data_IF_719558968791
#
_entry.id   IF_719558968791
#
_cell.length_a   1.000
_cell.length_b   1.000
_cell.length_c   1.000
_cell.angle_alpha   90.00
_cell.angle_beta   90.00
_cell.angle_gamma   90.00
#
_symmetry.space_group_name_H-M   'P 1'
#
loop_
_entity.id
_entity.type
_entity.pdbx_description
1 polymer ?
#
# COMPACT_ATOMS: atom_id res chain seq x y z
N UNK A 1 43.51 -33.61 40.71
CA UNK A 1 42.19 -34.08 40.57
C UNK A 1 42.41 -34.52 40.05
N UNK A 2 40.93 -35.79 40.22
CA UNK A 2 40.29 -36.47 38.81
C UNK A 2 39.29 -35.90 37.93
N UNK A 3 39.39 -36.19 37.28
CA UNK A 3 38.54 -35.75 35.86
C UNK A 3 36.94 -35.17 35.93
N UNK A 4 36.39 -36.07 36.92
CA UNK A 4 35.07 -36.22 37.41
C UNK A 4 35.23 -35.09 38.60
N UNK A 5 36.06 -34.51 39.51
CA UNK A 5 36.11 -33.77 40.14
C UNK A 5 36.64 -32.40 39.48
N UNK A 6 37.38 -31.89 38.74
CA UNK A 6 37.20 -30.49 37.83
C UNK A 6 36.03 -30.63 37.08
N UNK A 7 35.46 -31.71 36.76
CA UNK A 7 33.46 -31.59 36.07
C UNK A 7 32.48 -31.05 37.38
N UNK A 8 32.93 -31.75 38.34
CA UNK A 8 32.20 -31.31 39.53
C UNK A 8 31.87 -29.88 40.20
N UNK A 9 33.26 -29.34 40.01
CA UNK A 9 33.69 -27.90 40.39
C UNK A 9 33.33 -27.14 39.37
N UNK A 10 33.71 -27.22 37.85
CA UNK A 10 33.02 -26.38 36.89
C UNK A 10 31.79 -26.48 36.86
N UNK A 11 31.00 -27.63 36.92
CA UNK A 11 29.50 -27.50 37.17
C UNK A 11 28.97 -26.89 38.24
N UNK A 12 30.00 -26.71 39.04
CA UNK A 12 29.34 -25.85 40.47
C UNK A 12 29.68 -24.31 40.47
N UNK A 13 30.65 -23.81 39.67
CA UNK A 13 30.67 -22.69 38.75
C UNK A 13 30.09 -21.95 37.99
N UNK A 14 29.16 -23.03 37.04
CA UNK A 14 28.27 -22.12 35.98
C UNK A 14 27.37 -22.08 36.71
N UNK A 15 26.85 -20.59 37.90
CA UNK A 15 25.86 -20.24 38.38
C UNK A 15 24.47 -20.15 37.49
N UNK A 16 24.59 -19.94 36.07
CA UNK A 16 23.46 -19.91 35.85
C UNK A 16 23.54 -20.14 33.81
N UNK A 17 23.20 -20.81 33.35
CA UNK A 17 23.34 -20.99 31.56
C UNK A 17 21.57 -20.19 31.32
N UNK A 18 21.98 -19.27 30.30
CA UNK A 18 20.52 -18.51 30.06
C UNK A 18 20.51 -19.06 28.69
N UNK A 19 19.35 -19.61 28.17
CA UNK A 19 18.85 -19.91 26.88
C UNK A 19 17.59 -19.05 26.41
N UNK A 20 17.63 -18.42 25.35
CA UNK A 20 16.76 -17.51 24.81
C UNK A 20 16.38 -18.04 23.35
N UNK A 21 15.25 -17.92 23.01
CA UNK A 21 14.85 -18.04 21.69
C UNK A 21 14.28 -17.19 21.20
N UNK A 22 14.40 -17.22 19.73
CA UNK A 22 14.26 -16.02 18.58
C UNK A 22 12.74 -15.74 19.15
N UNK A 23 11.90 -14.64 18.79
CA UNK A 23 10.38 -14.54 18.71
C UNK A 23 9.88 -15.08 17.19
N UNK A 24 8.82 -16.21 17.60
CA UNK A 24 8.28 -16.64 16.39
C UNK A 24 6.55 -15.65 16.26
N UNK A 25 6.17 -16.18 14.82
CA UNK A 25 5.60 -15.52 14.24
C UNK A 25 4.13 -16.93 13.95
N UNK A 26 3.05 -16.70 14.43
CA UNK A 26 1.87 -16.99 14.25
C UNK A 26 1.76 -17.60 12.20
N UNK A 27 1.70 -18.81 11.74
CA UNK A 27 1.25 -18.93 10.63
C UNK A 27 2.97 -18.67 9.62
N UNK A 28 4.16 -18.98 10.13
CA UNK A 28 5.31 -17.85 9.69
C UNK A 28 6.13 -19.59 10.03
N UNK A 29 7.00 -20.30 9.13
CA UNK A 29 7.78 -21.43 9.16
C UNK A 29 8.71 -21.10 10.00
N UNK A 30 9.30 -21.55 11.30
CA UNK A 30 10.50 -21.38 12.51
C UNK A 30 11.18 -22.55 12.25
N UNK A 31 12.03 -21.83 12.42
CA UNK A 31 13.58 -23.02 12.14
C UNK A 31 15.04 -22.20 12.97
N UNK A 32 15.06 -22.21 14.40
CA UNK A 32 15.70 -21.22 15.40
C UNK A 32 16.77 -22.23 15.84
N UNK A 33 18.18 -21.68 16.32
CA UNK A 33 18.99 -22.47 17.03
C UNK A 33 18.15 -21.53 18.69
N UNK A 34 18.71 -22.69 20.19
CA UNK A 34 18.57 -21.68 21.22
C UNK A 34 19.70 -20.96 21.41
N UNK A 35 19.56 -19.88 21.58
CA UNK A 35 20.81 -19.17 21.64
C UNK A 35 21.03 -19.56 23.14
N UNK A 36 22.57 -19.71 23.57
CA UNK A 36 23.26 -20.34 24.66
C UNK A 36 23.86 -19.29 25.24
N UNK A 37 24.13 -19.01 26.16
CA UNK A 37 24.76 -17.70 26.90
C UNK A 37 25.48 -18.34 27.87
N UNK A 38 26.67 -19.13 27.51
CA UNK A 38 27.42 -19.32 28.68
C UNK A 38 29.26 -20.29 27.81
N UNK A 39 30.07 -19.69 28.66
CA UNK A 39 31.77 -19.82 27.82
C UNK A 39 31.58 -21.29 27.29
N UNK A 40 30.65 -22.41 28.41
CA UNK A 40 31.46 -23.95 27.96
C UNK A 40 30.37 -24.33 27.18
N UNK A 41 31.09 -25.97 26.61
CA UNK A 41 30.26 -26.09 25.60
C UNK A 41 28.87 -27.03 26.31
N UNK A 42 27.85 -26.89 25.60
CA UNK A 42 26.28 -27.25 26.38
C UNK A 42 25.66 -27.84 25.29
N UNK A 43 25.14 -29.00 25.33
CA UNK A 43 24.53 -29.86 24.54
C UNK A 43 22.99 -29.65 24.63
N UNK A 44 21.90 -29.71 24.01
CA UNK A 44 20.68 -29.67 24.33
C UNK A 44 20.10 -30.90 23.89
N UNK A 45 19.34 -31.92 25.34
CA UNK A 45 18.95 -33.32 24.75
C UNK A 45 17.82 -33.21 24.92
N UNK A 46 16.92 -32.55 24.90
CA UNK A 46 15.26 -32.26 24.59
C UNK A 46 15.02 -30.78 25.09
N UNK A 47 14.22 -30.47 24.46
CA UNK A 47 13.00 -29.38 25.01
C UNK A 47 11.31 -29.51 24.69
N UNK A 48 11.08 -29.19 26.11
CA UNK A 48 9.19 -29.59 26.43
C UNK A 48 8.72 -28.35 25.64
N UNK A 49 8.31 -27.94 24.93
CA UNK A 49 7.35 -27.26 24.39
C UNK A 49 5.38 -27.80 24.38
N UNK A 50 5.35 -26.99 24.54
CA UNK A 50 3.42 -26.99 24.39
C UNK A 50 2.95 -27.39 23.12
N UNK A 51 2.50 -28.65 22.36
CA UNK A 51 2.33 -29.47 21.09
C UNK A 51 1.20 -28.42 20.52
N UNK A 52 0.55 -27.69 21.05
CA UNK A 52 -0.53 -26.88 20.64
C UNK A 52 0.41 -25.48 20.17
N UNK A 53 1.76 -25.13 20.29
CA UNK A 53 2.03 -24.42 19.46
C UNK A 53 2.26 -24.27 18.48
N UNK A 54 2.39 -25.67 17.68
CA UNK A 54 3.06 -26.36 16.30
C UNK A 54 4.30 -26.43 15.96
N UNK A 55 5.16 -26.52 17.18
CA UNK A 55 6.08 -26.58 17.56
C UNK A 55 7.01 -27.53 18.12
N UNK A 56 7.97 -27.76 17.30
CA UNK A 56 9.08 -29.48 18.41
C UNK A 56 10.69 -28.88 18.32
N UNK A 57 11.37 -29.65 18.78
CA UNK A 57 12.74 -29.82 18.92
C UNK A 57 13.45 -30.80 18.31
N UNK A 58 13.97 -30.47 17.07
CA UNK A 58 14.70 -31.29 16.23
C UNK A 58 16.28 -31.38 16.75
N UNK A 59 16.32 -32.49 17.85
CA UNK A 59 17.66 -33.23 18.26
C UNK A 59 18.79 -33.04 17.56
N UNK A 60 18.80 -33.34 16.25
CA UNK A 60 19.68 -33.69 14.94
C UNK A 60 20.67 -32.48 14.93
N UNK A 61 19.48 -31.71 14.19
CA UNK A 61 19.68 -30.38 13.72
C UNK A 61 20.09 -29.31 14.83
N UNK A 62 19.84 -29.07 16.27
CA UNK A 62 19.98 -29.10 17.63
C UNK A 62 18.64 -27.36 17.20
N UNK A 63 17.84 -27.27 16.42
CA UNK A 63 17.00 -26.49 16.81
C UNK A 63 15.16 -26.55 16.55
N UNK A 64 14.82 -25.84 17.19
CA UNK A 64 13.54 -25.63 17.60
C UNK A 64 13.04 -25.27 16.22
N UNK A 65 11.81 -25.87 15.32
CA UNK A 65 11.28 -25.45 14.16
C UNK A 65 9.71 -26.18 14.13
N UNK A 66 8.76 -26.01 13.37
CA UNK A 66 7.39 -26.03 13.08
C UNK A 66 6.77 -24.84 12.64
N UNK A 67 5.56 -24.44 12.59
CA UNK A 67 4.67 -23.83 11.93
C UNK A 67 3.90 -23.46 13.48
N UNK A 68 4.00 -21.80 14.12
CA UNK A 68 3.69 -21.89 15.40
C UNK A 68 1.91 -21.51 14.66
N UNK A 69 1.19 -21.45 15.66
CA UNK A 69 -0.46 -21.89 15.89
C UNK A 69 -0.69 -20.97 16.28
N UNK A 70 -0.68 -20.93 17.98
CA UNK A 70 -0.87 -20.07 19.27
C UNK A 70 -0.20 -19.01 19.57
N UNK A 71 -0.14 -18.23 19.18
CA UNK A 71 0.30 -16.50 20.10
C UNK A 71 0.15 -16.83 21.11
N UNK A 72 1.08 -15.75 21.70
CA UNK A 72 1.36 -15.67 23.62
C UNK A 72 2.60 -16.18 23.90
N UNK A 73 2.97 -15.70 25.14
CA UNK A 73 4.09 -16.10 25.80
C UNK A 73 3.83 -17.86 26.63
N UNK A 74 4.83 -19.14 25.68
CA UNK A 74 4.76 -19.85 26.23
C UNK A 74 5.76 -20.66 26.79
N UNK A 75 5.85 -21.30 27.66
CA UNK A 75 6.89 -21.69 28.95
C UNK A 75 7.02 -23.19 28.74
N UNK A 76 9.03 -22.77 28.07
CA UNK A 76 9.68 -23.88 27.83
C UNK A 76 10.55 -24.40 28.76
N UNK A 77 10.67 -25.81 28.49
CA UNK A 77 11.88 -26.26 29.98
C UNK A 77 12.87 -26.83 28.81
N UNK A 78 14.22 -26.37 28.82
CA UNK A 78 15.09 -26.99 28.15
C UNK A 78 15.91 -28.16 29.53
N UNK A 79 16.08 -29.56 28.47
CA UNK A 79 17.18 -30.30 28.88
C UNK A 79 18.76 -30.29 28.56
N UNK A 80 19.57 -30.20 29.37
CA UNK A 80 20.35 -29.85 29.33
C UNK A 80 22.28 -30.55 29.47
N UNK A 81 22.88 -31.16 29.11
CA UNK A 81 24.14 -31.45 29.68
C UNK A 81 25.65 -30.56 28.89
N UNK A 82 26.57 -30.32 30.27
CA UNK A 82 27.38 -29.38 30.43
C UNK A 82 28.34 -30.28 29.71
N UNK A 83 29.42 -29.87 28.67
CA UNK A 83 30.29 -31.00 28.20
C UNK A 83 31.92 -30.28 28.92
N UNK A 84 32.73 -31.20 29.36
CA UNK A 84 34.28 -30.62 29.88
C UNK A 84 34.56 -31.45 29.70
N UNK A 85 36.49 -31.54 29.01
CA UNK A 85 37.09 -32.32 28.11
C UNK A 85 36.55 -34.05 28.15
N UNK A 86 35.32 -33.84 26.76
CA UNK A 86 34.66 -34.76 26.58
C UNK A 86 33.85 -36.13 27.48
N UNK A 87 33.66 -35.30 28.71
CA UNK A 87 32.57 -35.81 29.88
C UNK A 87 31.35 -35.07 29.56
N UNK A 88 30.56 -35.70 29.36
CA UNK A 88 29.32 -35.19 29.89
C UNK A 88 28.35 -34.99 31.30
N UNK A 89 27.96 -33.92 32.32
CA UNK A 89 27.31 -33.75 33.21
C UNK A 89 26.00 -34.81 32.98
N UNK A 90 25.79 -34.50 34.45
CA UNK A 90 24.11 -35.00 34.28
C UNK A 90 23.32 -34.30 33.81
N UNK A 91 21.84 -34.63 33.41
CA UNK A 91 20.77 -33.53 32.35
C UNK A 91 20.29 -33.02 33.63
N UNK A 92 20.52 -31.27 33.57
CA UNK A 92 19.92 -30.21 33.80
C UNK A 92 18.87 -29.65 33.34
N UNK A 93 18.07 -29.21 33.80
CA UNK A 93 16.52 -28.56 33.23
C UNK A 93 17.01 -27.23 33.75
N UNK A 94 16.48 -25.99 33.17
CA UNK A 94 16.30 -24.95 32.80
C UNK A 94 15.12 -24.35 32.31
N UNK A 95 14.23 -23.40 32.57
CA UNK A 95 13.28 -22.56 32.53
C UNK A 95 13.65 -21.48 31.32
N UNK A 96 13.20 -21.33 30.42
CA UNK A 96 12.45 -20.10 29.46
C UNK A 96 11.30 -19.86 28.83
N UNK A 97 10.96 -18.61 28.32
CA UNK A 97 10.16 -18.83 27.20
C UNK A 97 10.34 -18.06 25.72
N UNK A 98 9.13 -19.11 25.12
CA UNK A 98 8.94 -18.12 23.47
C UNK A 98 8.07 -17.70 23.23
N UNK A 99 8.20 -16.31 22.73
CA UNK A 99 7.55 -15.60 22.59
C UNK A 99 6.93 -15.39 21.04
N UNK A 100 5.79 -16.02 21.27
CA UNK A 100 4.86 -16.34 19.40
C UNK A 100 4.23 -14.94 19.44
N UNK A 101 4.65 -14.39 18.77
CA UNK A 101 3.54 -12.77 18.17
C UNK A 101 2.22 -13.18 16.81
N UNK A 102 1.18 -12.69 17.53
CA UNK A 102 0.34 -13.11 16.22
C UNK A 102 0.06 -12.62 15.07
N UNK A 103 0.04 -13.26 14.33
CA UNK A 103 -0.12 -12.80 12.79
C UNK A 103 -0.43 -11.54 12.51
N UNK A 104 0.15 -10.10 12.35
CA UNK A 104 -0.70 -8.72 12.33
C UNK A 104 -1.76 -8.72 11.09
N UNK A 105 -2.11 -9.46 10.39
CA UNK A 105 -3.25 -9.46 9.95
C UNK A 105 -4.57 -9.58 10.66
N UNK A 106 -4.60 -10.94 11.84
CA UNK A 106 -5.43 -11.37 12.41
C UNK A 106 -6.30 -9.97 13.72
N UNK A 107 -5.13 -9.06 13.40
CA UNK A 107 -5.57 -7.85 14.45
C UNK A 107 -6.29 -6.77 13.90
N UNK A 108 -6.29 -6.75 12.43
CA UNK A 108 -7.51 -5.66 11.86
C UNK A 108 -8.87 -6.05 11.90
N UNK A 109 -9.54 -5.60 12.30
CA UNK A 109 -10.88 -6.00 12.30
C UNK A 109 -11.72 -5.08 10.77
N UNK A 110 -12.94 -6.00 10.45
CA UNK A 110 -13.09 -5.33 9.29
C UNK A 110 -14.84 -4.98 9.97
N UNK A 111 -15.10 -3.85 10.20
CA UNK A 111 -16.03 -3.20 11.05
C UNK A 111 -16.60 -2.27 9.47
N UNK A 112 -18.09 -3.03 9.15
CA UNK A 112 -18.58 -2.59 7.83
C UNK A 112 -18.85 -1.02 8.45
N UNK A 113 -18.96 0.14 7.57
CA UNK A 113 -19.12 1.03 7.49
C UNK A 113 -20.52 1.46 7.58
N UNK A 114 -20.92 2.34 8.52
CA UNK A 114 -22.71 2.97 8.76
C UNK A 114 -22.81 3.83 7.39
N UNK A 115 -24.01 2.93 7.35
CA UNK A 115 -24.48 3.48 5.67
C UNK A 115 -26.07 4.93 5.88
N UNK A 116 -26.04 5.41 7.55
CA UNK A 116 -26.79 5.94 7.62
C UNK A 116 -26.11 7.40 8.04
N UNK A 117 -24.70 7.47 7.93
CA UNK A 117 -23.93 8.20 8.26
C UNK A 117 -24.05 10.11 7.14
N UNK A 118 -23.62 10.88 7.25
CA UNK A 118 -23.91 11.77 6.21
C UNK A 118 -22.85 11.86 5.44
N UNK A 119 -22.65 11.80 4.08
CA UNK A 119 -21.99 11.45 3.24
C UNK A 119 -21.68 9.87 2.80
N UNK A 120 -22.26 8.76 3.73
CA UNK A 120 -22.02 7.52 3.31
C UNK A 120 -21.91 6.90 1.92
N UNK A 121 -20.83 6.50 1.79
CA UNK A 121 -20.34 5.74 0.35
C UNK A 121 -19.72 4.21 0.23
N UNK A 122 -19.65 3.35 -0.64
CA UNK A 122 -19.59 2.27 -0.40
C UNK A 122 -18.25 2.14 0.01
N UNK A 123 -17.57 1.51 0.95
CA UNK A 123 -16.22 0.65 0.89
C UNK A 123 -15.66 0.21 0.07
N UNK A 124 -16.48 -0.37 -1.20
CA UNK A 124 -15.12 -0.08 -2.39
C UNK A 124 -15.99 0.30 -3.63
N UNK A 125 -15.33 0.43 -4.86
CA UNK A 125 -15.95 1.06 -5.81
C UNK A 125 -15.08 0.44 -6.96
N UNK A 126 -15.41 0.32 -8.19
CA UNK A 126 -14.68 0.12 -9.49
C UNK A 126 -15.83 0.26 -10.57
N UNK A 127 -14.95 0.56 -11.74
CA UNK A 127 -15.39 0.34 -13.10
C UNK A 127 -14.27 0.32 -13.96
N UNK A 128 -14.88 -0.11 -15.36
CA UNK A 128 -14.46 -0.22 -16.58
C UNK A 128 -14.74 0.52 -17.80
N UNK A 129 -14.07 0.94 -18.81
CA UNK A 129 -14.68 1.97 -19.73
C UNK A 129 -13.45 0.75 -20.87
N UNK A 130 -14.24 0.45 -21.82
CA UNK A 130 -13.83 -0.62 -22.70
C UNK A 130 -14.28 -0.71 -24.08
N UNK A 131 -13.42 -0.26 -24.99
CA UNK A 131 -13.89 -0.10 -26.34
C UNK A 131 -12.71 -0.41 -27.27
N UNK A 132 -13.06 -0.64 -28.74
CA UNK A 132 -12.14 -1.19 -29.75
C UNK A 132 -10.37 -0.18 -29.43
N UNK A 133 -10.66 0.87 -29.28
CA UNK A 133 -9.47 1.38 -28.95
C UNK A 133 -9.08 2.39 -27.32
N UNK A 134 -9.84 1.67 -26.46
CA UNK A 134 -10.02 2.30 -25.39
C UNK A 134 -10.01 1.47 -24.22
N UNK A 135 -9.05 0.84 -23.71
CA UNK A 135 -8.99 0.13 -22.01
C UNK A 135 -8.64 1.13 -20.89
N UNK A 136 -10.03 1.15 -20.24
CA UNK A 136 -9.87 1.84 -18.75
C UNK A 136 -9.85 1.21 -17.52
N UNK A 137 -9.31 1.05 -16.72
CA UNK A 137 -9.94 0.38 -15.45
C UNK A 137 -9.80 1.33 -13.36
N UNK A 138 -10.47 1.17 -13.48
CA UNK A 138 -10.53 1.64 -11.87
C UNK A 138 -10.92 1.44 -10.57
N UNK A 139 -10.01 1.31 -9.62
CA UNK A 139 -10.70 0.55 -8.58
C UNK A 139 -10.16 1.44 -7.46
N UNK A 140 -10.80 1.39 -6.42
CA UNK A 140 -10.86 1.92 -4.78
C UNK A 140 -11.37 1.36 -4.01
N UNK A 141 -10.50 0.74 -3.20
CA UNK A 141 -10.82 0.09 -1.60
C UNK A 141 -10.67 0.61 -0.46
N UNK A 142 -11.28 0.51 0.28
CA UNK A 142 -11.53 0.91 1.83
C UNK A 142 -10.29 0.59 2.39
N UNK A 143 -9.34 1.09 2.90
CA UNK A 143 -7.94 0.79 3.95
C UNK A 143 -8.34 -0.36 5.08
N UNK A 144 -7.36 -1.30 5.18
CA UNK A 144 -7.35 -1.60 7.23
C UNK A 144 -7.61 -0.49 8.16
N UNK A 145 -6.95 0.74 8.37
CA UNK A 145 -6.72 1.57 8.92
C UNK A 145 -8.55 2.00 9.19
N UNK A 146 -9.00 2.33 8.02
CA UNK A 146 -11.16 2.62 8.10
C UNK A 146 -11.46 1.68 8.61
N UNK A 147 -11.47 0.42 8.00
CA UNK A 147 -12.19 -0.78 7.90
C UNK A 147 -12.43 -1.29 9.89
N UNK A 148 -10.85 -1.13 10.64
CA UNK A 148 -10.44 -1.36 11.90
C UNK A 148 -11.30 -0.37 12.88
N UNK A 149 -12.32 0.72 12.38
CA UNK A 149 -12.87 1.56 12.90
C UNK A 149 -14.12 1.80 12.64
N UNK A 150 -14.22 1.14 11.91
CA UNK A 150 -15.83 1.07 10.72
C UNK A 150 -16.07 2.06 10.19
N UNK A 151 -15.03 3.31 9.82
CA UNK A 151 -15.00 4.43 9.07
C UNK A 151 -14.98 3.85 7.77
N UNK A 152 -15.96 5.20 6.35
CA UNK A 152 -16.10 4.82 5.34
C UNK A 152 -14.61 5.21 4.67
N UNK A 153 -14.56 4.38 2.93
CA UNK A 153 -13.51 5.41 2.34
C UNK A 153 -13.20 6.50 2.22
N UNK A 154 -12.63 6.93 2.57
CA UNK A 154 -11.93 8.54 1.90
C UNK A 154 -11.35 8.44 0.88
N UNK A 155 -10.90 7.64 -0.10
CA UNK A 155 -10.35 7.96 -1.30
C UNK A 155 -11.94 7.70 -2.29
N UNK A 156 -11.51 8.51 -3.56
CA UNK A 156 -12.14 8.44 -4.60
C UNK A 156 -11.75 8.57 -6.07
N UNK A 157 -12.36 8.39 -6.79
CA UNK A 157 -12.17 8.43 -8.45
C UNK A 157 -12.90 8.43 -9.50
N UNK A 158 -12.90 9.28 -10.77
CA UNK A 158 -13.43 9.61 -11.88
C UNK A 158 -12.72 9.25 -13.09
N UNK A 159 -13.22 8.14 -13.86
CA UNK A 159 -13.29 7.91 -15.43
C UNK A 159 -14.16 7.70 -16.16
N UNK A 160 -13.54 8.85 -17.19
CA UNK A 160 -14.39 8.79 -18.96
C UNK A 160 -13.68 8.64 -19.96
N UNK A 161 -14.30 8.06 -20.87
CA UNK A 161 -13.35 8.91 -22.41
C UNK A 161 -14.48 8.77 -23.51
N UNK A 162 -13.49 9.46 -24.61
CA UNK A 162 -14.51 9.39 -25.91
C UNK A 162 -13.62 8.80 -27.13
N UNK A 163 -13.65 9.30 -28.34
CA UNK A 163 -12.98 8.73 -29.44
C UNK A 163 -11.97 9.00 -29.58
N UNK A 164 -11.65 10.10 -28.88
CA UNK A 164 -10.00 11.31 -29.20
C UNK A 164 -9.43 11.19 -27.59
N UNK A 165 -10.30 10.85 -26.54
CA UNK A 165 -9.81 11.20 -25.17
C UNK A 165 -9.80 10.14 -24.42
N UNK A 166 -9.15 10.18 -23.24
CA UNK A 166 -9.17 9.74 -22.32
C UNK A 166 -9.44 10.35 -20.71
N UNK A 167 -10.01 10.43 -19.72
CA UNK A 167 -9.44 11.43 -18.11
C UNK A 167 -10.14 10.00 -17.83
N UNK A 168 -8.70 10.57 -16.52
CA UNK A 168 -8.78 9.54 -15.09
C UNK A 168 -8.33 11.10 -14.16
N UNK A 169 -9.22 10.83 -13.24
CA UNK A 169 -9.29 11.95 -11.95
C UNK A 169 -8.70 10.54 -10.88
N UNK A 170 -8.32 11.14 -9.62
CA UNK A 170 -8.17 10.27 -8.64
C UNK A 170 -7.71 11.46 -7.14
N UNK A 171 -8.37 10.85 -5.88
CA UNK A 171 -8.66 11.60 -5.05
C UNK A 171 -8.13 11.20 -3.77
N UNK A 172 -7.73 11.15 -3.05
CA UNK A 172 -7.48 10.96 -1.13
C UNK A 172 -8.01 11.76 0.01
N UNK A 173 -8.68 12.15 0.64
CA UNK A 173 -9.32 12.55 1.27
C UNK A 173 -8.33 12.54 2.73
N UNK A 174 -8.43 13.28 3.87
CA UNK A 174 -7.42 13.86 4.54
C UNK A 174 -7.68 13.11 5.62
N UNK A 175 -6.88 12.30 5.76
CA UNK A 175 -7.79 11.38 7.29
C UNK A 175 -8.06 11.52 8.44
N UNK A 176 -7.49 13.18 8.58
CA UNK A 176 -7.81 14.08 9.36
C UNK A 176 -9.17 15.03 9.36
N UNK A 177 -10.07 15.38 7.89
CA UNK A 177 -10.59 16.25 7.58
C UNK A 177 -12.19 15.21 8.30
N UNK A 178 -13.02 16.09 8.24
CA UNK A 178 -14.19 15.19 8.93
C UNK A 178 -15.05 14.70 7.78
N UNK A 179 -15.56 15.39 6.62
CA UNK A 179 -16.13 15.30 5.82
C UNK A 179 -14.93 14.79 4.41
N UNK A 180 -14.05 14.16 4.22
CA UNK A 180 -12.54 14.16 3.53
C UNK A 180 -13.30 13.24 2.22
N UNK A 181 -14.08 12.34 3.01
CA UNK A 181 -14.65 11.51 2.06
C UNK A 181 -15.80 11.34 0.85
N UNK A 182 -15.91 12.76 1.25
CA UNK A 182 -17.17 13.85 0.50
C UNK A 182 -16.32 14.70 -0.49
N UNK A 183 -15.64 15.07 0.23
CA UNK A 183 -14.42 16.27 -0.34
C UNK A 183 -13.75 15.55 -1.81
N UNK A 184 -12.98 14.25 -1.49
CA UNK A 184 -12.84 13.67 -2.61
C UNK A 184 -13.56 13.20 -3.60
N UNK A 185 -14.45 12.57 -3.35
CA UNK A 185 -16.26 12.26 -4.37
C UNK A 185 -16.22 13.63 -5.21
N UNK A 186 -16.80 14.57 -4.37
CA UNK A 186 -17.00 16.13 -4.79
C UNK A 186 -16.19 17.02 -5.63
N UNK A 187 -14.95 16.90 -5.55
CA UNK A 187 -13.31 16.67 -6.87
C UNK A 187 -13.76 15.91 -7.59
N UNK A 188 -13.46 14.33 -7.28
CA UNK A 188 -13.58 13.80 -8.61
C UNK A 188 -14.59 14.17 -9.69
N UNK A 189 -16.12 14.14 -9.22
CA UNK A 189 -17.16 14.38 -9.91
C UNK A 189 -17.39 15.75 -10.39
N UNK A 190 -17.17 16.65 -9.62
CA UNK A 190 -17.16 17.70 -10.41
C UNK A 190 -15.84 18.27 -11.85
N UNK A 191 -14.84 17.76 -11.23
CA UNK A 191 -13.65 18.15 -12.67
C UNK A 191 -14.03 17.12 -13.48
N UNK A 192 -14.55 15.82 -12.87
CA UNK A 192 -15.18 14.55 -14.16
C UNK A 192 -16.30 15.11 -15.38
N UNK A 193 -17.25 16.16 -14.41
CA UNK A 193 -18.29 16.54 -15.48
C UNK A 193 -18.01 17.86 -15.86
N UNK A 194 -17.07 18.51 -15.54
CA UNK A 194 -16.87 19.74 -16.30
C UNK A 194 -16.41 19.38 -17.65
N UNK A 195 -15.12 18.42 -17.21
CA UNK A 195 -14.67 18.23 -18.24
C UNK A 195 -15.64 17.33 -19.57
N UNK A 196 -16.40 16.41 -18.73
CA UNK A 196 -17.68 15.43 -20.04
C UNK A 196 -18.15 16.64 -21.07
N UNK A 197 -18.65 17.92 -20.15
CA UNK A 197 -19.37 19.14 -20.83
C UNK A 197 -18.44 19.94 -22.15
N UNK A 198 -17.11 19.69 -21.41
CA UNK A 198 -15.83 20.71 -22.47
C UNK A 198 -15.45 19.73 -23.85
N UNK A 199 -15.66 18.16 -23.43
CA UNK A 199 -15.15 17.26 -24.43
C UNK A 199 -16.09 17.14 -25.24
N UNK A 200 -17.11 17.47 -24.88
CA UNK A 200 -18.82 17.29 -26.03
C UNK A 200 -18.85 18.45 -26.70
N UNK A 201 -17.88 19.74 -27.04
CA UNK A 201 -18.05 20.36 -27.88
C UNK A 201 -17.48 20.21 -28.90
N UNK A 202 -18.49 20.91 -29.89
CA UNK A 202 -17.52 20.61 -31.37
C UNK A 202 -16.56 20.95 -32.12
N UNK A 203 -15.62 21.85 -31.28
CA UNK A 203 -14.34 21.95 -31.33
C UNK A 203 -13.02 20.95 -31.09
N UNK A 204 -12.28 20.54 -31.92
CA UNK A 204 -11.12 20.02 -32.15
C UNK A 204 -10.58 20.45 -30.73
N UNK A 205 -10.31 19.06 -29.99
CA UNK A 205 -9.56 19.44 -28.77
C UNK A 205 -8.13 20.08 -29.25
N UNK A 206 -7.20 19.88 -29.92
CA UNK A 206 -6.27 20.70 -30.53
C UNK A 206 -6.33 22.04 -30.57
N UNK A 207 -7.20 22.26 -30.57
CA UNK A 207 -8.00 23.92 -30.69
C UNK A 207 -8.15 24.77 -29.33
N UNK A 208 -8.60 23.61 -28.00
CA UNK A 208 -8.83 24.31 -27.26
C UNK A 208 -7.36 24.38 -26.64
N UNK A 209 -7.42 25.02 -25.14
CA UNK A 209 -6.59 25.85 -24.44
C UNK A 209 -6.85 24.72 -22.87
N UNK A 210 -6.08 23.73 -23.73
CA UNK A 210 -6.60 22.61 -22.19
C UNK A 210 -5.94 23.08 -20.88
N UNK A 211 -5.16 23.75 -20.47
CA UNK A 211 -4.13 24.32 -19.89
C UNK A 211 -5.08 25.20 -18.92
N UNK A 212 -6.11 26.36 -19.75
CA UNK A 212 -6.91 26.83 -19.53
C UNK A 212 -8.30 26.16 -18.33
N UNK A 213 -8.80 24.92 -19.33
CA UNK A 213 -9.97 23.99 -19.18
C UNK A 213 -9.69 23.45 -17.67
N UNK A 214 -8.29 22.84 -17.23
CA UNK A 214 -7.74 22.46 -16.30
C UNK A 214 -7.73 23.42 -15.35
N UNK A 215 -7.40 24.82 -15.32
CA UNK A 215 -7.24 25.46 -14.02
C UNK A 215 -8.75 25.38 -13.96
N UNK A 216 -10.06 25.85 -14.48
CA UNK A 216 -11.20 26.45 -14.55
C UNK A 216 -12.06 25.22 -14.08
N UNK A 217 -11.56 23.74 -14.51
CA UNK A 217 -12.18 22.37 -13.57
C UNK A 217 -11.91 22.54 -12.21
N UNK A 218 -10.49 22.18 -12.05
CA UNK A 218 -10.02 23.12 -10.48
C UNK A 218 -10.92 24.05 -9.80
N UNK A 219 -11.01 25.03 -10.33
CA UNK A 219 -11.66 26.25 -9.62
C UNK A 219 -13.15 25.86 -9.36
N UNK A 220 -13.63 25.44 -10.52
CA UNK A 220 -14.96 24.64 -10.50
C UNK A 220 -15.15 23.72 -9.06
N UNK A 221 -13.87 22.83 -9.10
CA UNK A 221 -14.05 22.35 -7.87
C UNK A 221 -14.07 22.50 -6.49
N UNK A 222 -12.88 23.96 -6.21
CA UNK A 222 -12.75 24.82 -5.52
C UNK A 222 -14.33 25.12 -4.25
N UNK A 223 -14.65 25.66 -5.97
CA UNK A 223 -15.95 26.39 -5.32
C UNK A 223 -17.14 25.24 -5.28
N UNK A 224 -17.20 24.16 -5.51
CA UNK A 224 -18.04 23.38 -4.67
C UNK A 224 -17.93 23.23 -3.70
N UNK A 225 -16.31 22.91 -3.18
CA UNK A 225 -16.28 22.50 -1.69
C UNK A 225 -16.68 23.76 -0.88
N UNK A 226 -16.41 24.96 -1.63
CA UNK A 226 -16.77 26.16 -0.59
C UNK A 226 -18.59 26.32 -0.62
N UNK A 227 -19.33 26.36 -1.30
CA UNK A 227 -20.52 25.67 -1.46
C UNK A 227 -21.16 24.80 -0.56
N UNK A 228 -20.62 24.08 -0.67
CA UNK A 228 -20.91 22.42 0.17
C UNK A 228 -20.63 22.88 2.18
N UNK A 229 -19.31 23.22 2.14
CA UNK A 229 -18.95 24.07 3.35
C UNK A 229 -20.04 24.65 4.23
N UNK A 230 -20.87 25.96 3.25
CA UNK A 230 -21.21 26.76 4.16
C UNK A 230 -22.71 26.04 3.71
N UNK A 231 -23.20 25.13 2.68
CA UNK A 231 -24.76 24.54 2.89
C UNK A 231 -24.76 23.48 4.30
N UNK A 232 -23.60 23.15 4.87
CA UNK A 232 -23.57 22.01 6.13
C UNK A 232 -22.74 22.99 7.42
N UNK A 233 -22.85 24.20 7.36
CA UNK A 233 -22.07 25.71 8.22
C UNK A 233 -20.72 24.60 8.77
N UNK A 234 -19.80 24.17 7.63
CA UNK A 234 -18.72 23.65 8.28
C UNK A 234 -17.47 24.20 7.70
N UNK A 235 -16.64 24.02 7.86
CA UNK A 235 -15.42 24.63 7.23
C UNK A 235 -15.04 24.18 5.88
N UNK A 236 -13.73 24.76 4.92
CA UNK A 236 -14.14 23.60 3.46
C UNK A 236 -12.54 22.96 3.90
N UNK A 237 -11.40 23.26 5.20
CA UNK A 237 -10.80 22.11 5.47
C UNK A 237 -11.26 20.83 6.10
N UNK A 238 -12.69 20.91 6.40
CA UNK A 238 -13.42 19.39 6.90
C UNK A 238 -13.74 18.76 5.85
N UNK A 239 -13.13 18.97 4.27
CA UNK A 239 -13.30 18.32 3.16
C UNK A 239 -11.73 18.41 2.46
N UNK A 240 -10.90 18.61 3.11
CA UNK A 240 -9.89 18.43 2.62
C UNK A 240 -9.62 17.26 1.64
N UNK A 241 -9.03 16.98 0.47
CA UNK A 241 -8.62 15.95 -0.22
C UNK A 241 -7.60 16.73 -1.39
N UNK A 242 -6.36 15.34 -1.42
CA UNK A 242 -5.71 15.66 -2.90
C UNK A 242 -6.65 15.54 -4.15
N UNK A 243 -5.66 15.62 -5.14
CA UNK A 243 -6.16 15.57 -6.51
C UNK A 243 -4.98 14.83 -7.67
N UNK A 244 -5.59 14.08 -8.89
CA UNK A 244 -4.70 13.87 -9.23
C UNK A 244 -5.47 13.78 -10.71
N UNK A 245 -5.20 14.21 -11.52
CA UNK A 245 -6.16 14.44 -13.10
C UNK A 245 -4.94 14.09 -14.26
N UNK A 246 -5.40 13.05 -14.79
CA UNK A 246 -4.67 12.92 -16.37
C UNK A 246 -6.20 13.37 -17.35
N UNK A 247 -5.76 13.96 -18.04
CA UNK A 247 -5.95 14.07 -19.70
C UNK A 247 -5.64 13.64 -20.73
N UNK A 248 -5.72 12.80 -21.38
CA UNK A 248 -4.90 12.07 -22.81
C UNK A 248 -6.02 12.22 -23.92
N UNK A 249 -5.05 12.75 -24.99
CA UNK A 249 -5.61 13.02 -25.88
C UNK A 249 -5.01 13.15 -27.30
N UNK A 250 -5.37 12.07 -28.38
CA UNK A 250 -4.89 12.14 -29.41
C UNK A 250 -4.68 12.98 -30.28
N UNK A 251 -4.20 13.65 -30.75
CA UNK A 251 -4.02 15.14 -32.00
C UNK A 251 -3.67 14.23 -33.10
N UNK A 252 -4.86 14.35 -33.60
CA UNK A 252 -4.89 13.22 -35.40
C UNK A 252 -4.34 14.11 -36.20
N UNK A 253 -3.84 16.03 -35.97
CA UNK A 253 -2.96 16.24 -37.14
C UNK A 253 -1.48 16.03 -36.92
N UNK A 254 -1.18 15.96 -35.89
CA UNK A 254 0.16 15.50 -35.53
C UNK A 254 0.67 13.95 -35.23
N UNK A 255 -0.41 13.02 -34.75
CA UNK A 255 -0.86 11.87 -35.10
C UNK A 255 0.21 11.61 -33.52
N UNK A 256 -0.06 12.00 -32.52
CA UNK A 256 0.49 11.86 -31.25
C UNK A 256 -0.75 11.92 -30.15
N UNK A 257 -0.39 11.50 -29.45
CA UNK A 257 -1.14 11.29 -28.13
C UNK A 257 -0.16 12.27 -26.93
N UNK A 258 -1.28 13.14 -26.52
CA UNK A 258 -0.88 14.19 -25.58
C UNK A 258 -1.65 14.00 -23.98
N UNK A 259 -0.61 13.79 -23.45
CA UNK A 259 -0.78 13.65 -21.55
C UNK A 259 -0.64 14.94 -20.76
N UNK A 260 -1.93 15.66 -20.48
CA UNK A 260 -2.45 16.70 -19.74
C UNK A 260 -2.38 16.13 -18.20
N UNK A 261 -1.51 16.72 -17.42
CA UNK A 261 -1.70 16.45 -16.13
C UNK A 261 -1.34 17.18 -14.99
N UNK A 262 -2.40 17.55 -13.82
CA UNK A 262 -2.26 18.62 -12.49
C UNK A 262 -2.19 17.28 -11.39
N UNK A 263 -1.32 17.88 -10.59
CA UNK A 263 -1.13 16.89 -9.01
C UNK A 263 -1.61 17.98 -8.07
N UNK A 264 -2.54 17.90 -6.94
CA UNK A 264 -2.14 18.49 -5.67
C UNK A 264 -2.25 17.38 -4.90
N UNK A 265 -1.24 17.17 -4.01
CA UNK A 265 -0.91 16.12 -2.92
C UNK A 265 0.04 15.15 -3.30
N UNK A 266 0.15 13.99 -2.81
CA UNK A 266 1.81 12.97 -2.47
C UNK A 266 0.74 12.17 -3.12
N UNK A 267 -0.05 11.49 -3.86
CA UNK A 267 -0.15 10.53 -5.32
C UNK A 267 0.78 10.58 -6.25
N UNK A 268 0.97 9.59 -7.01
CA UNK A 268 1.45 9.18 -8.46
C UNK A 268 0.91 9.01 -9.61
N UNK A 269 1.47 10.05 -10.84
CA UNK A 269 1.44 9.72 -11.89
C UNK A 269 2.54 9.24 -12.52
N UNK A 270 2.18 8.27 -13.64
CA UNK A 270 2.95 7.61 -14.21
C UNK A 270 2.87 7.13 -15.57
N UNK A 271 3.83 7.44 -16.93
CA UNK A 271 3.87 6.99 -17.89
C UNK A 271 4.79 5.65 -17.80
N UNK A 272 4.29 4.61 -17.95
CA UNK A 272 4.87 3.02 -17.80
C UNK A 272 5.20 2.19 -19.43
N UNK A 273 5.97 2.28 -19.67
CA UNK A 273 6.42 0.95 -21.37
C UNK A 273 6.61 -0.55 -20.52
N UNK A 274 5.55 -1.32 -20.25
CA UNK A 274 6.27 -2.73 -20.22
C UNK A 274 7.52 -3.35 -20.91
N UNK A 275 7.53 -3.01 -22.09
CA UNK A 275 8.35 -3.58 -23.16
C UNK A 275 9.88 -2.74 -22.95
N UNK A 276 9.88 -2.33 -22.30
CA UNK A 276 11.41 -1.49 -21.78
C UNK A 276 11.77 -1.39 -20.60
N UNK A 277 10.90 -1.49 -19.71
CA UNK A 277 10.31 -1.64 -18.54
C UNK A 277 10.89 -0.16 -18.39
N UNK A 278 10.92 1.06 -18.73
CA UNK A 278 11.01 2.25 -18.12
C UNK A 278 9.92 3.50 -17.87
N UNK A 279 10.43 4.02 -17.23
CA UNK A 279 8.97 4.94 -16.60
C UNK A 279 9.27 6.44 -16.61
N UNK A 280 8.15 7.19 -16.48
CA UNK A 280 8.02 8.81 -16.99
C UNK A 280 7.23 8.92 -15.50
N UNK A 281 7.49 9.32 -13.93
CA UNK A 281 6.73 10.30 -13.51
C UNK A 281 6.07 11.79 -14.28
N UNK A 282 5.70 11.89 -14.35
CA UNK A 282 4.36 13.10 -14.80
C UNK A 282 4.07 14.18 -13.73
N UNK A 283 4.09 13.82 -12.61
CA UNK A 283 4.55 14.63 -11.21
C UNK A 283 5.33 14.85 -10.46
N UNK A 284 5.83 15.61 -9.46
CA UNK A 284 6.38 15.57 -8.25
C UNK A 284 5.26 15.69 -7.20
N UNK A 285 5.05 14.17 -6.47
CA UNK A 285 4.61 14.01 -5.30
C UNK A 285 4.94 15.41 -3.95
N UNK A 286 3.59 16.37 -4.01
CA UNK A 286 3.69 17.49 -3.12
C UNK A 286 3.95 16.75 -1.52
N UNK A 287 5.11 16.96 -1.06
CA UNK A 287 5.36 16.66 0.61
C UNK A 287 5.18 17.97 1.56
N UNK A 288 4.78 19.51 1.04
CA UNK A 288 4.57 20.26 1.85
C UNK A 288 5.90 20.68 1.83
N UNK A 289 6.04 22.34 2.83
CA UNK A 289 6.70 22.70 3.20
C UNK A 289 7.53 22.04 4.79
N UNK A 290 7.19 20.92 5.27
CA UNK A 290 7.63 20.27 6.32
C UNK A 290 7.50 18.92 5.28
N UNK A 291 8.43 17.77 6.06
CA UNK A 291 8.53 16.45 5.60
C UNK A 291 7.31 15.56 6.22
N UNK A 292 6.40 14.82 5.47
CA UNK A 292 5.29 14.66 5.71
C UNK A 292 3.85 15.18 5.66
N UNK A 293 4.11 16.41 5.28
CA UNK A 293 2.87 17.57 5.17
C UNK A 293 2.68 17.59 3.77
N UNK A 294 1.25 16.86 3.20
CA UNK A 294 0.47 16.87 1.97
C UNK A 294 -0.21 17.87 2.23
N UNK A 295 -0.40 18.32 0.38
CA UNK A 295 -0.86 19.63 0.14
C UNK A 295 -2.36 19.22 -0.38
N UNK A 296 -3.52 19.99 -0.40
CA UNK A 296 -4.90 19.64 -0.49
C UNK A 296 -5.29 20.71 -1.24
N UNK A 297 -6.03 20.22 -2.26
CA UNK A 297 -6.94 21.52 -2.95
C UNK A 297 -7.55 22.54 -2.06
N UNK A 298 -7.18 23.51 -2.67
CA UNK A 298 -7.39 25.27 -2.18
C UNK A 298 -7.11 26.01 -3.22
N UNK A 299 -7.30 27.23 -2.52
CA UNK A 299 -7.17 28.64 -3.57
C UNK A 299 -6.16 28.19 -3.99
N UNK A 300 -4.53 27.86 -3.47
CA UNK A 300 -3.31 28.29 -4.11
C UNK A 300 -3.01 26.89 -5.34
N UNK A 301 -4.00 26.16 -5.58
CA UNK A 301 -3.98 25.47 -6.63
C UNK A 301 -3.75 25.89 -7.94
N UNK A 302 -3.76 27.58 -8.29
CA UNK A 302 -3.40 28.05 -9.09
C UNK A 302 -1.89 27.74 -9.47
N UNK A 303 -0.62 27.42 -8.51
CA UNK A 303 0.51 27.34 -8.41
C UNK A 303 0.33 25.77 -8.68
N UNK A 304 -0.15 24.81 -8.99
CA UNK A 304 0.64 23.88 -9.28
C UNK A 304 0.38 23.75 -10.40
N UNK A 305 1.91 22.91 -10.78
CA UNK A 305 2.45 22.68 -12.42
C UNK A 305 1.26 21.97 -13.35
N UNK A 306 0.69 22.51 -14.32
CA UNK A 306 0.41 21.64 -15.22
C UNK A 306 1.52 20.76 -16.40
N UNK A 307 1.45 19.67 -16.45
CA UNK A 307 2.46 19.16 -17.08
C UNK A 307 1.86 18.73 -18.36
N UNK A 308 2.69 18.31 -19.37
CA UNK A 308 2.24 18.10 -20.82
C UNK A 308 3.62 17.14 -21.37
N UNK A 309 2.92 15.99 -21.66
CA UNK A 309 3.91 14.89 -22.35
C UNK A 309 3.09 14.24 -23.89
N UNK A 310 4.16 14.60 -24.51
CA UNK A 310 4.21 13.66 -26.11
C UNK A 310 4.53 12.63 -26.67
N UNK A 311 4.13 11.80 -27.04
CA UNK A 311 4.07 10.23 -27.24
C UNK A 311 3.38 10.01 -28.81
N UNK A 312 4.12 9.61 -29.48
CA UNK A 312 3.68 9.09 -30.98
C UNK A 312 2.75 7.95 -31.03
N UNK A 313 3.13 6.84 -29.91
CA UNK A 313 2.70 5.98 -29.36
C UNK A 313 1.38 6.02 -27.79
N UNK A 314 0.57 5.35 -28.02
CA UNK A 314 -0.09 5.13 -26.70
C UNK A 314 0.76 4.29 -25.67
N UNK A 315 0.82 5.11 -24.34
CA UNK A 315 1.77 4.61 -23.66
C UNK A 315 0.79 4.40 -21.96
N UNK A 316 0.80 3.26 -21.56
CA UNK A 316 0.02 3.11 -19.95
C UNK A 316 0.00 4.11 -19.04
N UNK A 317 -0.86 4.90 -18.91
CA UNK A 317 -0.19 5.77 -17.83
C UNK A 317 -1.06 5.17 -16.51
N UNK A 318 -0.84 5.51 -15.49
CA UNK A 318 -1.00 5.13 -14.23
C UNK A 318 -1.14 6.51 -13.40
N UNK A 319 -2.61 6.12 -12.59
CA UNK A 319 -2.55 7.16 -11.17
C UNK A 319 -3.27 6.59 -9.95
N UNK A 320 -2.41 6.98 -8.78
CA UNK A 320 -2.69 5.94 -7.82
C UNK A 320 -2.60 6.98 -6.44
N UNK A 321 -3.68 6.65 -5.49
CA UNK A 321 -3.21 7.56 -3.65
C UNK A 321 -1.87 6.56 -3.34
N UNK A 322 -1.12 7.68 -2.03
CA UNK A 322 -0.60 7.09 -1.76
C UNK A 322 -0.37 5.61 -0.86
N UNK A 323 -1.93 5.35 -0.42
CA UNK A 323 -2.00 3.72 -0.18
C UNK A 323 -1.79 2.95 -1.25
N UNK A 324 -1.62 3.18 -2.69
CA UNK A 324 -0.71 2.02 -3.40
C UNK A 324 0.75 2.56 -3.21
N UNK A 325 0.98 4.08 -3.53
CA UNK A 325 2.07 4.06 -4.11
C UNK A 325 3.24 4.07 -2.81
N UNK A 326 3.28 4.32 -1.42
CA UNK A 326 3.87 3.73 -0.64
C UNK A 326 4.03 2.53 0.06
N UNK A 327 3.17 1.40 -0.76
CA UNK A 327 3.33 -0.07 -0.64
C UNK A 327 4.30 -0.49 -1.45
N UNK A 328 4.46 -0.49 -2.47
CA UNK A 328 5.49 -0.32 -3.70
C UNK A 328 6.65 0.31 -3.90
N UNK A 329 6.69 1.62 -4.15
CA UNK A 329 8.26 2.87 -3.53
C UNK A 329 8.39 3.13 -2.07
N UNK A 330 9.72 2.47 -2.04
CA UNK A 330 9.81 2.89 -0.43
C UNK A 330 10.50 4.58 -0.55
N UNK A 331 10.93 5.28 -1.50
CA UNK A 331 10.78 6.62 -1.59
C UNK A 331 10.37 7.45 -3.00
N UNK A 332 10.16 8.66 -2.71
CA UNK A 332 9.94 9.53 -4.13
C UNK A 332 11.05 9.24 -5.31
N UNK A 333 12.78 9.03 -5.23
CA UNK A 333 13.38 8.54 -5.82
C UNK A 333 13.03 6.85 -6.31
N UNK A 334 12.23 6.07 -6.00
CA UNK A 334 11.84 4.94 -6.33
C UNK A 334 11.11 5.08 -7.45
N UNK A 335 10.04 6.28 -7.02
CA UNK A 335 9.30 6.53 -8.14
C UNK A 335 9.57 6.77 -9.61
N UNK A 336 11.04 7.42 -9.70
CA UNK A 336 11.56 7.62 -10.62
C UNK A 336 12.32 6.21 -11.11
N UNK A 337 12.16 5.11 -10.21
CA UNK A 337 12.81 4.45 -10.70
C UNK A 337 12.44 3.01 -11.62
N UNK A 338 12.40 2.69 -12.94
CA UNK A 338 11.52 1.68 -13.68
C UNK A 338 11.69 0.03 -13.62
N UNK A 339 12.67 0.09 -12.83
CA UNK A 339 12.64 -1.16 -11.91
C UNK A 339 11.67 -1.36 -10.68
N UNK A 340 11.06 -0.46 -10.02
CA UNK A 340 10.09 -0.24 -8.98
C UNK A 340 8.86 -0.31 -9.66
N UNK A 341 8.24 0.50 -10.78
CA UNK A 341 7.30 0.25 -12.13
C UNK A 341 7.39 -1.35 -12.41
N UNK A 342 8.51 -2.05 -12.67
CA UNK A 342 8.03 -3.09 -13.29
C UNK A 342 7.42 -4.60 -12.37
N UNK A 343 8.33 -3.96 -11.08
CA UNK A 343 7.34 -4.86 -9.73
C UNK A 343 6.49 -4.66 -9.43
N UNK A 344 5.71 -3.49 -9.60
CA UNK A 344 4.38 -3.62 -9.59
C UNK A 344 3.32 -3.88 -10.76
N UNK A 345 3.96 -3.56 -12.20
CA UNK A 345 3.42 -3.96 -13.19
C UNK A 345 3.07 -5.66 -12.97
N UNK A 346 4.12 -6.45 -12.86
CA UNK A 346 4.43 -7.76 -12.42
C UNK A 346 3.56 -8.70 -12.00
N UNK A 347 3.39 -7.44 -10.77
CA UNK A 347 2.45 -7.84 -9.37
C UNK A 347 0.85 -8.02 -10.00
N UNK A 348 0.50 -6.69 -10.71
CA UNK A 348 -0.94 -6.47 -11.27
C UNK A 348 -1.14 -7.77 -12.12
N UNK A 349 -0.27 -8.16 -13.46
CA UNK A 349 -0.09 -9.46 -14.34
C UNK A 349 -0.45 -10.60 -13.68
N UNK A 350 0.11 -10.71 -12.64
CA UNK A 350 0.12 -12.45 -12.07
C UNK A 350 -1.19 -12.25 -11.39
N UNK A 351 -1.42 -11.33 -10.62
CA UNK A 351 -2.71 -11.06 -10.23
C UNK A 351 -3.98 -10.94 -10.94
N UNK A 352 -3.82 -11.01 -12.51
CA UNK A 352 -4.90 -10.65 -13.58
C UNK A 352 -5.72 -9.46 -13.27
N UNK A 353 -5.05 -8.42 -12.21
CA UNK A 353 -5.48 -7.38 -12.32
C UNK A 353 -5.58 -6.16 -13.25
N UNK A 354 -4.84 -6.39 -14.69
CA UNK A 354 -5.67 -5.65 -15.67
C UNK A 354 -5.87 -6.11 -16.72
N UNK A 355 -6.85 -7.38 -16.04
CA UNK A 355 -7.79 -8.25 -17.23
C UNK A 355 -9.44 -7.16 -17.20
N UNK A 356 -9.52 -7.14 -15.96
CA UNK A 356 -11.00 -6.12 -15.54
C UNK A 356 -11.21 -5.63 -14.24
N UNK A 357 -11.95 -4.39 -14.05
CA UNK A 357 -12.26 -3.74 -12.65
C UNK A 357 -12.31 -4.62 -11.49
N UNK A 358 -13.13 -5.63 -11.37
CA UNK A 358 -13.32 -6.39 -10.14
C UNK A 358 -11.97 -7.16 -9.87
N UNK A 359 -11.36 -7.81 -10.60
CA UNK A 359 -10.20 -8.37 -10.49
C UNK A 359 -8.65 -7.28 -10.00
N UNK A 360 -9.11 -5.92 -10.63
CA UNK A 360 -7.93 -4.66 -9.77
C UNK A 360 -8.38 -4.59 -8.44
N UNK A 361 -9.68 -4.01 -8.28
CA UNK A 361 -10.35 -4.52 -6.70
C UNK A 361 -10.16 -5.11 -6.27
N UNK A 362 -9.90 -6.82 -6.54
CA UNK A 362 -9.78 -7.80 -4.97
C UNK A 362 -7.97 -7.60 -5.38
N UNK A 363 -7.31 -7.12 -5.93
CA UNK A 363 -5.84 -6.73 -5.75
C UNK A 363 -5.75 -6.00 -5.22
N UNK A 364 -6.51 -4.75 -5.51
CA UNK A 364 -5.79 -3.72 -4.03
C UNK A 364 -5.74 -4.03 -2.29
N UNK A 365 -7.10 -5.29 -2.06
CA UNK A 365 -7.02 -5.60 -1.22
C UNK A 365 -5.68 -6.29 -0.25
N UNK A 366 -4.31 -6.37 -1.39
CA UNK A 366 -3.34 -7.08 -0.69
C UNK A 366 -2.66 -6.56 0.53
N UNK A 367 -1.72 -7.35 1.77
CA UNK A 367 -0.93 -6.60 2.56
C UNK A 367 0.42 -5.91 2.11
N UNK A 368 -0.14 -4.91 2.96
CA UNK A 368 1.60 -4.49 2.94
C UNK A 368 1.74 -3.78 4.30
N UNK A 369 3.32 -3.78 4.70
CA UNK A 369 3.88 -3.76 6.24
C UNK A 369 3.79 -2.26 6.15
N UNK A 370 3.14 -1.90 6.93
CA UNK A 370 3.15 -0.49 7.81
C UNK A 370 2.24 0.33 6.85
N UNK A 371 1.61 1.01 5.93
CA UNK A 371 0.76 0.71 4.93
C UNK A 371 -0.57 0.64 4.92
N UNK A 372 -1.96 1.31 5.90
CA UNK A 372 -3.17 0.36 5.94
C UNK A 372 -4.23 1.45 5.39
N UNK A 373 -3.62 2.64 4.77
CA UNK A 373 -4.61 3.43 3.76
C UNK A 373 -5.47 3.10 2.80
N UNK A 374 -6.24 4.09 3.07
CA UNK A 374 -7.42 3.67 1.11
C UNK A 374 -6.27 3.51 -0.10
N UNK A 375 -6.87 2.35 -0.49
CA UNK A 375 -5.99 2.59 -1.91
C UNK A 375 -7.04 2.79 -2.93
N UNK A 376 -6.63 3.27 -3.99
CA UNK A 376 -6.79 4.33 -5.23
C UNK A 376 -6.10 3.80 -6.64
N UNK A 377 -6.39 3.10 -7.82
CA UNK A 377 -5.71 2.86 -9.08
C UNK A 377 -6.40 3.02 -10.17
N UNK A 378 -6.41 3.88 -10.84
CA UNK A 378 -6.91 3.97 -12.39
C UNK A 378 -5.73 3.79 -13.64
N UNK A 379 -5.89 2.79 -14.21
CA UNK A 379 -5.47 2.15 -15.31
C UNK A 379 -6.00 2.96 -16.82
N UNK A 380 -5.19 3.62 -17.33
CA UNK A 380 -5.08 3.81 -18.87
C UNK A 380 -4.73 2.97 -19.46
N UNK A 381 -4.92 1.98 -20.60
CA UNK A 381 -4.54 1.00 -21.33
C UNK A 381 -5.15 1.14 -22.61
N UNK A 382 -3.69 1.00 -23.46
CA UNK A 382 -4.30 0.84 -24.90
C UNK A 382 -4.61 -0.43 -25.01
N UNK A 383 -5.21 -0.58 -26.44
CA UNK A 383 -5.81 -2.00 -26.34
C UNK A 383 -4.75 -2.87 -26.72
N UNK A 384 -4.69 -4.20 -26.65
CA UNK A 384 -3.65 -4.85 -27.20
C UNK A 384 -3.28 -5.54 -28.59
N UNK A 385 -4.06 -4.87 -29.23
CA UNK A 385 -4.33 -5.21 -30.90
C UNK A 385 -3.48 -4.83 -31.88
N UNK A 386 -2.88 -3.93 -31.40
CA UNK A 386 -1.42 -3.25 -32.50
C UNK A 386 0.15 -3.50 -31.89
#
# INVERSE_FOLDING_TARGET
>A
MTTAQVLTLAVREVKRVLFTLAPALVGKSYAQHVKIDTPEQVYITAIEIDPKTGLMFDERNQIVTGEPLVAGQHHVIIHYQIIIQNQSSSIKKANTYLLINPDPRSLWKNIPSDPTQLYAKPDSASQIINSPSINMLAASQRGRSHAHKGDARDDDFFIAAGEHWQLAIVADGAGSAKYSRYGSQLICHTIGHFFSQVLARPIPLYQANIELELKDALNAAVCALEAEAQAQQAEVKDYASTVLVVLCVFDSQQQTYVYWTVAVGDGAIALYWPQTQQAILLNTPDTGDYAGETRFLGHDFMQAPINRYCSKEFVPCLLMTDGVSDAFFDSDNALKSGAAWQNLWCDLQQNQALEDDKNLLAWLDFWSKGNHDDRTLVLMLGNTHD
#
